data_IF_151240700728
#
_entry.id   IF_151240700728
#
_cell.length_a   1.000
_cell.length_b   1.000
_cell.length_c   1.000
_cell.angle_alpha   90.00
_cell.angle_beta   90.00
_cell.angle_gamma   90.00
#
_symmetry.space_group_name_H-M   'P 1'
#
loop_
_entity.id
_entity.type
_entity.pdbx_description
1 polymer ?
#
# COMPACT_ATOMS: atom_id res chain seq x y z
N UNK A 1 -19.68 1.04 -38.69
CA UNK A 1 -20.45 1.38 -37.22
C UNK A 1 -19.84 0.79 -35.90
N UNK A 2 -18.40 0.95 -35.14
CA UNK A 2 -18.37 0.64 -34.10
C UNK A 2 -19.25 1.22 -32.95
N UNK A 3 -20.42 0.52 -32.25
CA UNK A 3 -20.70 1.23 -30.75
C UNK A 3 -19.55 2.07 -29.89
N UNK A 4 -19.27 2.61 -29.65
CA UNK A 4 -18.47 3.44 -28.58
C UNK A 4 -18.75 2.57 -27.30
N UNK A 5 -17.87 1.70 -27.21
CA UNK A 5 -17.60 1.18 -26.54
C UNK A 5 -16.38 2.53 -24.78
N UNK A 6 -16.86 2.65 -24.18
CA UNK A 6 -16.56 3.93 -22.65
C UNK A 6 -14.62 3.65 -23.43
N UNK A 7 -14.28 4.91 -23.85
CA UNK A 7 -12.57 4.56 -23.91
C UNK A 7 -11.96 4.66 -22.81
N UNK A 8 -11.57 3.31 -22.82
CA UNK A 8 -11.32 2.53 -21.02
C UNK A 8 -9.37 3.31 -20.84
N UNK A 9 -9.28 4.34 -19.99
CA UNK A 9 -8.03 5.19 -19.95
C UNK A 9 -6.73 4.13 -19.92
N UNK A 10 -5.73 3.92 -20.78
CA UNK A 10 -4.75 3.35 -20.26
C UNK A 10 -4.59 2.63 -19.49
N UNK A 11 -4.55 4.20 -18.55
CA UNK A 11 -3.97 4.11 -17.58
C UNK A 11 -4.46 4.23 -16.09
N UNK A 12 -4.94 3.11 -15.01
CA UNK A 12 -5.59 3.51 -13.77
C UNK A 12 -4.50 3.23 -12.96
N UNK A 13 -5.05 4.12 -11.50
CA UNK A 13 -4.18 4.48 -10.16
C UNK A 13 -5.06 3.38 -9.57
N UNK A 14 -5.00 2.67 -8.58
CA UNK A 14 -5.54 2.05 -6.96
C UNK A 14 -4.75 3.04 -6.09
N UNK A 15 -5.86 3.51 -5.72
CA UNK A 15 -5.34 3.85 -4.28
C UNK A 15 -6.03 3.04 -3.23
N UNK A 16 -4.88 2.26 -2.62
CA UNK A 16 -5.66 1.21 -1.37
C UNK A 16 -5.02 2.11 0.05
N UNK A 17 -5.66 1.30 1.08
CA UNK A 17 -5.12 1.57 2.55
C UNK A 17 -4.41 0.27 2.64
N UNK A 18 -3.15 0.74 3.23
CA UNK A 18 -2.26 -0.39 3.97
C UNK A 18 -2.55 -1.04 4.69
N UNK A 19 -2.24 -2.13 4.74
CA UNK A 19 -2.38 -3.62 6.02
C UNK A 19 -3.98 -3.80 5.68
N UNK A 20 -5.06 -3.19 4.95
CA UNK A 20 -5.97 -3.95 4.94
C UNK A 20 -6.04 -5.38 5.31
N UNK A 21 -6.82 -5.54 6.26
CA UNK A 21 -6.98 -7.27 6.40
C UNK A 21 -7.55 -8.04 4.56
N UNK A 22 -8.58 -7.58 4.58
CA UNK A 22 -9.40 -7.26 2.67
C UNK A 22 -8.92 -6.99 1.76
N UNK A 23 -7.70 -6.46 2.03
CA UNK A 23 -7.30 -5.53 1.05
C UNK A 23 -7.12 -6.98 -0.70
N UNK A 24 -6.17 -7.68 0.28
CA UNK A 24 -6.06 -8.51 -1.02
C UNK A 24 -7.08 -9.31 -1.59
N UNK A 25 -8.35 -9.79 -1.68
CA UNK A 25 -9.44 -10.72 -2.13
C UNK A 25 -9.96 -9.37 -2.92
N UNK A 26 -10.56 -7.67 -2.27
CA UNK A 26 -10.52 -6.51 -2.94
C UNK A 26 -9.95 -6.51 -4.12
N UNK A 27 -8.45 -6.43 -4.04
CA UNK A 27 -7.60 -5.90 -4.54
C UNK A 27 -7.64 -7.00 -6.12
N UNK A 28 -7.47 -8.13 -6.00
CA UNK A 28 -7.56 -9.59 -7.23
C UNK A 28 -9.06 -9.14 -7.74
N UNK A 29 -9.72 -9.07 -6.88
CA UNK A 29 -11.22 -8.73 -7.92
C UNK A 29 -11.00 -7.88 -8.87
N UNK A 30 -10.47 -6.78 -8.64
CA UNK A 30 -10.86 -5.82 -9.48
C UNK A 30 -9.61 -5.34 -10.96
N UNK A 31 -8.31 -6.29 -10.40
CA UNK A 31 -7.38 -6.84 -11.40
C UNK A 31 -7.95 -7.48 -12.65
N UNK A 32 -8.72 -9.01 -11.59
CA UNK A 32 -9.45 -9.88 -12.90
C UNK A 32 -10.49 -8.72 -13.53
N UNK A 33 -11.16 -7.81 -12.91
CA UNK A 33 -12.09 -7.22 -13.90
C UNK A 33 -11.43 -6.44 -14.97
N UNK A 34 -10.69 -5.68 -14.49
CA UNK A 34 -9.89 -4.14 -15.71
C UNK A 34 -9.06 -5.34 -16.40
N UNK A 35 -8.47 -6.17 -16.06
CA UNK A 35 -7.28 -6.98 -16.96
C UNK A 35 -6.09 -6.25 -17.68
N UNK A 36 -5.33 -5.10 -16.69
CA UNK A 36 -4.17 -4.94 -17.11
C UNK A 36 -3.44 -6.13 -17.61
N UNK A 37 -2.40 -5.77 -18.35
CA UNK A 37 -1.49 -6.57 -19.51
C UNK A 37 0.11 -5.79 -18.88
N UNK A 38 0.16 -4.89 -17.99
CA UNK A 38 1.26 -4.74 -16.76
C UNK A 38 0.37 -3.92 -15.47
N UNK A 39 1.01 -4.27 -14.25
CA UNK A 39 1.18 -4.03 -13.11
C UNK A 39 1.82 -3.30 -12.61
N UNK A 40 1.52 -1.65 -11.55
CA UNK A 40 2.96 -1.84 -11.33
C UNK A 40 1.92 -1.94 -9.65
N UNK A 41 3.02 -1.99 -8.71
CA UNK A 41 3.19 -1.63 -7.23
C UNK A 41 4.01 -0.66 -6.55
N UNK A 42 3.33 -0.18 -5.75
CA UNK A 42 4.17 0.96 -4.91
C UNK A 42 4.81 0.15 -3.33
N UNK A 43 6.19 -0.65 -4.13
CA UNK A 43 6.86 -1.93 -3.32
C UNK A 43 8.18 -1.18 -3.95
N UNK A 44 9.87 -1.28 -2.99
CA UNK A 44 10.82 -1.65 -3.35
C UNK A 44 11.17 -2.77 -3.63
N UNK A 45 12.50 -2.88 -4.57
CA UNK A 45 12.79 -3.76 -4.24
C UNK A 45 13.52 -4.57 -2.84
N UNK A 46 14.22 -3.27 -2.47
CA UNK A 46 14.55 -3.66 -1.25
C UNK A 46 13.71 -4.15 -0.17
N UNK A 47 12.57 -3.24 0.26
CA UNK A 47 11.34 -3.67 0.67
C UNK A 47 10.90 -5.01 0.62
N UNK A 48 10.82 -5.38 -0.40
CA UNK A 48 10.29 -6.62 -0.94
C UNK A 48 11.20 -7.92 -0.20
N UNK A 49 12.42 -8.17 -1.07
CA UNK A 49 13.70 -8.68 -0.67
C UNK A 49 13.40 -9.43 1.22
N UNK A 50 13.52 -8.01 1.76
CA UNK A 50 13.59 -8.22 3.33
C UNK A 50 12.17 -8.75 3.83
N UNK A 51 11.62 -8.49 3.18
CA UNK A 51 9.96 -9.32 3.43
C UNK A 51 10.16 -10.54 3.48
N UNK A 52 10.03 -10.90 2.16
CA UNK A 52 10.50 -12.83 1.89
C UNK A 52 11.46 -13.44 2.22
N UNK A 53 12.94 -13.10 2.63
CA UNK A 53 14.11 -13.56 3.08
C UNK A 53 14.48 -12.90 4.47
N UNK A 54 13.88 -12.12 5.01
CA UNK A 54 14.12 -11.77 6.09
C UNK A 54 14.03 -11.76 7.22
N UNK A 55 12.60 -11.35 7.21
CA UNK A 55 11.69 -10.99 8.34
C UNK A 55 11.48 -12.48 9.00
N UNK A 56 11.91 -13.32 8.53
CA UNK A 56 11.49 -14.19 9.30
C UNK A 56 12.09 -14.46 11.20
N UNK A 57 13.56 -13.71 11.16
CA UNK A 57 13.85 -13.50 12.33
C UNK A 57 13.34 -12.74 13.28
N UNK A 58 13.02 -11.67 12.32
CA UNK A 58 12.29 -10.46 13.39
C UNK A 58 10.46 -11.18 13.65
N UNK A 59 9.72 -12.29 12.64
CA UNK A 59 8.88 -12.75 13.47
C UNK A 59 8.99 -13.97 14.58
N UNK A 60 9.82 -14.00 13.97
CA UNK A 60 10.28 -14.77 15.65
C UNK A 60 10.77 -14.25 16.71
N UNK A 61 11.51 -13.32 16.60
CA UNK A 61 11.79 -12.42 17.62
C UNK A 61 10.51 -11.87 18.20
N UNK A 62 9.41 -11.49 17.44
CA UNK A 62 8.27 -10.97 18.04
C UNK A 62 7.34 -11.52 18.91
N UNK A 63 7.30 -13.14 18.60
CA UNK A 63 6.47 -14.00 18.98
C UNK A 63 7.51 -14.48 20.53
N UNK A 64 8.52 -14.56 20.40
CA UNK A 64 9.11 -15.11 21.78
C UNK A 64 8.67 -13.63 22.49
N UNK A 65 9.01 -12.88 22.45
CA UNK A 65 8.66 -11.05 23.15
C UNK A 65 7.59 -11.25 23.80
N UNK A 66 6.54 -11.47 22.65
CA UNK A 66 5.17 -11.25 23.35
C UNK A 66 4.65 -12.66 24.18
N UNK A 67 5.28 -13.60 24.06
CA UNK A 67 5.14 -14.97 24.64
C UNK A 67 6.13 -14.94 26.15
N UNK A 68 7.08 -14.00 25.84
CA UNK A 68 7.29 -13.77 27.48
C UNK A 68 6.92 -12.65 28.28
N UNK A 69 6.53 -11.77 27.48
CA UNK A 69 5.68 -10.68 28.31
C UNK A 69 3.89 -11.41 28.53
N UNK A 70 3.30 -11.92 27.94
CA UNK A 70 2.22 -12.85 28.50
C UNK A 70 2.31 -13.58 29.72
N UNK A 71 3.68 -14.55 30.03
CA UNK A 71 4.66 -14.85 30.93
C UNK A 71 4.41 -14.23 32.25
N UNK A 72 5.12 -12.69 32.05
CA UNK A 72 4.69 -11.86 32.91
C UNK A 72 3.70 -11.03 33.27
N UNK A 73 2.86 -10.93 32.64
CA UNK A 73 2.04 -9.76 32.39
C UNK A 73 0.76 -10.30 32.99
N UNK A 74 0.16 -11.67 32.93
CA UNK A 74 -1.08 -12.08 33.00
C UNK A 74 -1.98 -12.10 32.12
N UNK A 75 -1.72 -11.08 31.21
CA UNK A 75 -2.36 -10.90 29.90
C UNK A 75 -2.89 -12.05 28.91
N UNK A 76 -4.37 -12.66 28.83
CA UNK A 76 -4.72 -13.60 28.02
C UNK A 76 -3.87 -13.24 26.70
N UNK A 77 -3.52 -14.10 25.86
CA UNK A 77 -3.32 -14.91 24.92
C UNK A 77 -3.91 -13.97 24.10
N UNK A 78 -5.05 -14.63 23.61
CA UNK A 78 -5.73 -13.68 22.70
C UNK A 78 -5.65 -12.21 22.98
N UNK A 79 -5.64 -11.80 23.99
CA UNK A 79 -6.14 -10.34 23.82
C UNK A 79 -4.81 -9.52 23.08
N UNK A 80 -3.69 -9.73 23.44
CA UNK A 80 -2.41 -9.55 22.81
C UNK A 80 -2.47 -9.91 21.31
N UNK A 81 -3.03 -10.84 20.62
CA UNK A 81 -2.67 -10.92 19.42
C UNK A 81 -4.23 -10.24 18.75
N UNK A 82 -5.47 -9.90 19.53
CA UNK A 82 -6.39 -9.21 18.60
C UNK A 82 -5.75 -7.36 19.09
N UNK A 83 -4.88 -7.10 19.73
CA UNK A 83 -4.34 -5.86 20.19
C UNK A 83 -4.04 -5.25 18.59
N UNK A 84 -4.66 -4.13 18.22
CA UNK A 84 -4.62 -3.47 17.07
C UNK A 84 -2.94 -3.33 16.26
N UNK A 85 -2.17 -2.59 17.55
CA UNK A 85 -0.57 -2.48 17.17
C UNK A 85 0.20 -3.23 16.83
N UNK A 86 -0.38 -4.76 17.58
CA UNK A 86 0.04 -6.00 17.35
C UNK A 86 0.31 -6.66 16.29
N UNK A 87 -1.13 -6.66 15.44
CA UNK A 87 -1.63 -6.79 14.39
C UNK A 87 -1.10 -6.04 13.49
N UNK A 88 -0.70 -4.91 13.34
CA UNK A 88 -0.57 -3.86 12.53
C UNK A 88 1.38 -4.20 12.36
N UNK A 89 2.00 -4.52 13.17
CA UNK A 89 3.48 -5.24 13.27
C UNK A 89 3.49 -6.49 12.46
N UNK A 90 2.56 -7.63 12.78
CA UNK A 90 2.11 -8.67 12.18
C UNK A 90 2.28 -8.31 10.76
N UNK A 91 1.51 -6.94 10.35
CA UNK A 91 0.95 -7.32 8.83
C UNK A 91 2.59 -6.40 8.38
N UNK A 92 2.80 -5.37 9.08
CA UNK A 92 4.40 -4.72 8.48
C UNK A 92 5.09 -6.01 8.17
N UNK A 93 5.57 -6.80 8.90
CA UNK A 93 6.59 -7.95 8.71
C UNK A 93 6.36 -8.92 7.50
N UNK A 94 4.59 -8.47 7.16
CA UNK A 94 4.85 -9.59 6.09
C UNK A 94 4.66 -9.20 4.45
N UNK A 95 5.13 -9.59 4.00
CA UNK A 95 4.87 -8.86 2.23
C UNK A 95 3.46 -8.46 2.16
N UNK A 96 3.38 -7.51 1.42
CA UNK A 96 2.38 -6.24 1.89
C UNK A 96 1.30 -7.08 0.96
N UNK A 97 0.09 -6.46 0.84
CA UNK A 97 -1.43 -7.92 0.10
C UNK A 97 -1.06 -6.72 -0.88
N UNK A 98 -1.26 -6.15 -1.37
CA UNK A 98 -0.77 -5.46 -2.65
C UNK A 98 0.25 -5.95 -3.86
N UNK A 99 1.61 -6.33 -3.13
CA UNK A 99 1.97 -7.29 -4.05
C UNK A 99 1.32 -8.75 -3.64
N UNK A 100 1.05 -9.27 -2.82
CA UNK A 100 0.59 -10.24 -3.27
C UNK A 100 -0.17 -10.60 -4.31
N UNK A 101 -1.50 -9.56 -3.92
CA UNK A 101 -2.67 -9.66 -4.78
C UNK A 101 -2.23 -9.40 -6.46
N UNK A 102 -0.92 -8.62 -6.82
CA UNK A 102 -0.65 -8.41 -8.06
C UNK A 102 0.18 -9.72 -8.64
N UNK A 103 1.18 -10.52 -7.39
CA UNK A 103 1.75 -11.88 -7.96
C UNK A 103 0.66 -12.77 -8.72
N UNK A 104 -0.25 -12.72 -7.36
CA UNK A 104 -1.59 -13.85 -7.90
C UNK A 104 -2.27 -13.65 -9.27
N UNK A 105 -2.37 -12.44 -9.50
CA UNK A 105 -2.87 -11.93 -10.67
C UNK A 105 -1.92 -12.28 -11.97
N UNK A 106 -0.49 -11.84 -11.93
CA UNK A 106 0.47 -11.97 -12.87
C UNK A 106 0.72 -13.62 -13.10
N UNK A 107 0.64 -14.35 -12.12
CA UNK A 107 0.45 -15.97 -12.41
C UNK A 107 -0.32 -16.70 -12.99
N UNK A 108 -1.71 -16.15 -13.19
CA UNK A 108 -2.86 -16.17 -13.25
C UNK A 108 -3.12 -15.81 -14.87
N UNK A 109 -2.57 -14.72 -15.20
CA UNK A 109 -2.75 -14.08 -16.69
C UNK A 109 -1.19 -13.85 -17.56
N UNK A 110 -0.59 -14.02 -17.09
CA UNK A 110 0.98 -13.35 -17.79
C UNK A 110 0.99 -12.08 -17.46
N UNK A 111 0.51 -11.10 -17.24
CA UNK A 111 0.74 -9.66 -16.73
C UNK A 111 1.96 -8.94 -16.38
N UNK A 112 2.95 -8.42 -17.37
CA UNK A 112 3.86 -7.94 -16.40
C UNK A 112 3.58 -7.51 -15.51
N UNK A 113 4.69 -7.65 -14.04
CA UNK A 113 4.71 -7.04 -12.80
C UNK A 113 5.95 -6.18 -12.58
N UNK A 114 5.67 -5.23 -11.94
CA UNK A 114 7.04 -4.38 -11.90
C UNK A 114 6.49 -3.35 -9.61
N UNK A 115 8.00 -3.69 -9.25
CA UNK A 115 8.11 -2.95 -8.09
C UNK A 115 8.90 -1.46 -8.66
N UNK A 116 8.13 0.28 -8.21
CA UNK A 116 8.21 0.87 -8.41
C UNK A 116 8.72 1.97 -7.84
N UNK A 117 9.01 1.71 -6.09
CA UNK A 117 9.51 2.35 -5.24
C UNK A 117 11.11 2.61 -5.16
N UNK A 118 11.31 3.48 -3.82
CA UNK A 118 13.30 3.97 -3.54
C UNK A 118 13.55 3.24 -2.90
N UNK A 119 14.22 2.19 -3.27
CA UNK A 119 15.06 1.22 -2.21
C UNK A 119 16.13 2.06 -0.89
N UNK A 120 16.41 3.27 -1.37
CA UNK A 120 16.96 3.82 0.13
C UNK A 120 16.08 4.56 0.71
N UNK A 121 14.77 5.07 0.05
CA UNK A 121 13.83 5.38 2.02
C UNK A 121 13.37 4.30 2.52
N UNK A 122 13.17 3.12 1.81
CA UNK A 122 12.72 1.98 2.46
C UNK A 122 14.41 1.78 3.21
N UNK A 123 15.23 1.54 2.45
CA UNK A 123 16.15 0.95 3.88
C UNK A 123 16.33 1.51 5.19
N UNK A 124 16.55 3.44 4.88
CA UNK A 124 16.22 3.57 6.03
C UNK A 124 15.00 3.42 6.81
N UNK A 125 14.00 3.61 6.20
CA UNK A 125 12.29 3.26 7.32
C UNK A 125 12.56 1.65 7.98
N UNK A 126 12.97 0.80 7.60
CA UNK A 126 13.03 -0.65 7.50
C UNK A 126 13.99 -0.99 8.41
N UNK A 127 15.28 -0.21 8.14
CA UNK A 127 16.54 -0.54 9.59
C UNK A 127 15.88 -0.71 11.00
N UNK A 128 15.09 0.60 11.36
CA UNK A 128 14.20 0.61 12.82
C UNK A 128 13.38 -0.71 12.99
N UNK A 129 13.17 -1.80 12.47
CA UNK A 129 12.64 -2.77 12.22
C UNK A 129 12.61 -3.87 13.86
N UNK A 130 13.98 -4.13 14.13
CA UNK A 130 14.43 -4.66 15.18
C UNK A 130 14.14 -3.51 16.70
N UNK A 131 14.48 -2.36 16.75
CA UNK A 131 13.24 -1.67 17.61
C UNK A 131 11.74 -1.86 17.58
N UNK A 132 11.11 -2.31 16.93
CA UNK A 132 9.67 -2.17 16.61
C UNK A 132 9.51 -3.49 17.23
N UNK A 133 10.14 -4.48 17.14
CA UNK A 133 9.80 -5.91 17.80
C UNK A 133 10.93 -5.93 19.07
N UNK A 134 11.63 -5.26 19.31
CA UNK A 134 11.63 -5.36 20.97
C UNK A 134 10.76 -5.08 21.95
N UNK A 135 11.10 -6.54 23.36
CA UNK A 135 10.54 -6.50 23.91
C UNK A 135 9.84 -5.22 24.82
N UNK A 136 10.50 -3.85 25.01
CA UNK A 136 10.32 -2.67 25.38
C UNK A 136 9.24 -2.14 24.75
N UNK A 137 9.62 -1.90 23.31
CA UNK A 137 8.33 -1.46 22.57
C UNK A 137 6.69 -2.30 22.72
N UNK A 138 6.80 -3.39 22.84
CA UNK A 138 5.88 -4.34 22.55
C UNK A 138 5.27 -4.02 24.18
N UNK A 139 5.79 -3.96 25.24
CA UNK A 139 4.95 -3.63 26.48
C UNK A 139 4.52 -2.34 26.36
N UNK A 140 5.55 -1.22 25.73
CA UNK A 140 4.45 0.33 26.09
C UNK A 140 3.60 0.12 24.91
N UNK A 141 3.09 -0.63 23.48
CA UNK A 141 2.06 -0.54 22.86
C UNK A 141 0.96 -1.24 23.63
N UNK A 142 1.28 -2.60 24.42
CA UNK A 142 0.46 -3.09 25.04
C UNK A 142 -0.17 -2.14 26.01
N UNK A 143 0.38 -1.19 26.68
CA UNK A 143 -0.14 -0.40 28.05
C UNK A 143 -1.09 0.78 27.19
N UNK A 144 -1.08 0.82 25.89
CA UNK A 144 -1.86 1.62 25.19
C UNK A 144 -2.98 1.14 24.86
N UNK A 145 -4.12 2.04 25.19
CA UNK A 145 -4.92 2.06 24.03
C UNK A 145 -5.02 1.74 22.84
N UNK A 146 -5.55 0.83 22.11
CA UNK A 146 -5.52 0.89 19.77
C UNK A 146 -6.81 0.50 19.65
N UNK A 147 -7.51 1.33 18.87
CA UNK A 147 -8.83 0.64 18.29
C UNK A 147 -8.12 -0.69 17.60
N UNK A 148 -9.51 -1.45 17.53
CA UNK A 148 -9.27 -2.47 16.27
C UNK A 148 -8.57 -2.02 14.97
N UNK A 149 -7.53 -3.15 14.43
CA UNK A 149 -6.97 -2.90 13.17
C UNK A 149 -7.66 -2.47 11.77
N UNK A 150 -9.39 -3.33 12.11
CA UNK A 150 -10.48 -3.10 10.73
C UNK A 150 -10.58 -1.51 11.37
N UNK A 151 -11.14 -0.71 12.24
CA UNK A 151 -11.13 0.44 12.58
C UNK A 151 -10.62 1.18 11.77
N UNK A 152 -9.15 1.32 12.29
CA UNK A 152 -8.12 2.13 11.85
C UNK A 152 -8.16 1.94 10.15
N UNK A 153 -8.64 1.16 9.65
CA UNK A 153 -8.70 0.50 7.66
C UNK A 153 -9.91 1.53 7.82
N UNK A 154 -10.66 1.79 8.68
CA UNK A 154 -11.89 2.27 8.17
C UNK A 154 -11.88 3.83 8.35
N UNK A 155 -11.12 3.74 9.15
CA UNK A 155 -10.68 5.32 9.45
C UNK A 155 -9.98 6.18 8.58
N UNK A 156 -9.09 4.93 7.89
CA UNK A 156 -8.15 5.84 6.82
C UNK A 156 -9.02 5.69 5.24
N UNK A 157 -9.95 4.75 5.16
CA UNK A 157 -10.78 4.51 3.85
C UNK A 157 -11.91 6.23 4.47
N UNK A 158 -12.68 6.36 5.13
CA UNK A 158 -13.03 7.74 5.68
C UNK A 158 -12.57 9.04 5.47
N UNK A 159 -11.26 8.58 5.81
CA UNK A 159 -10.49 9.84 5.79
C UNK A 159 -9.87 10.26 4.03
N UNK A 160 -9.47 8.97 3.34
CA UNK A 160 -9.60 8.58 1.91
C UNK A 160 -10.75 9.98 1.33
N UNK A 161 -12.23 8.92 1.71
CA UNK A 161 -13.17 9.68 0.50
C UNK A 161 -13.44 11.32 0.91
N UNK A 162 -13.36 11.69 2.21
CA UNK A 162 -13.00 12.87 2.27
C UNK A 162 -12.46 13.90 1.71
N UNK A 163 -11.07 13.36 1.58
CA UNK A 163 -9.86 14.22 0.89
C UNK A 163 -10.22 13.94 -0.85
N UNK A 164 -10.49 13.10 -1.23
CA UNK A 164 -10.89 12.92 -2.62
C UNK A 164 -12.38 14.13 -2.89
N UNK A 165 -13.35 14.35 -1.94
CA UNK A 165 -14.88 14.82 -2.54
C UNK A 165 -14.19 16.42 -1.84
N UNK A 166 -12.91 16.59 -1.01
CA UNK A 166 -12.74 17.97 -0.45
C UNK A 166 -11.04 18.33 -0.39
N UNK A 167 -10.44 18.16 -2.05
CA UNK A 167 -8.92 18.38 -2.05
C UNK A 167 -8.68 19.60 -1.68
N UNK A 168 -7.21 19.43 -0.57
CA UNK A 168 -6.82 20.49 -0.24
C UNK A 168 -5.84 21.46 -0.66
N UNK A 169 -6.20 22.75 -0.38
CA UNK A 169 -5.44 23.72 -1.42
C UNK A 169 -4.07 23.09 -1.60
N UNK A 170 -3.72 23.19 -0.41
CA UNK A 170 -2.06 23.04 0.08
C UNK A 170 -2.07 21.43 0.58
N UNK A 171 -1.35 20.61 0.02
CA UNK A 171 -0.83 19.14 0.77
C UNK A 171 1.01 19.36 0.89
N UNK A 172 1.07 19.79 2.33
CA UNK A 172 2.23 19.90 2.27
C UNK A 172 3.23 18.48 2.86
N UNK A 173 4.10 18.10 1.92
CA UNK A 173 5.08 17.42 1.75
C UNK A 173 6.60 17.27 2.23
N UNK A 174 6.90 16.65 2.79
CA UNK A 174 8.60 16.75 2.98
C UNK A 174 8.94 16.64 1.75
N UNK A 175 10.65 16.89 1.63
CA UNK A 175 10.91 16.90 0.47
C UNK A 175 11.34 15.60 0.20
N UNK A 176 11.83 14.26 0.77
CA UNK A 176 11.67 13.46 0.44
C UNK A 176 10.09 12.75 -0.31
N UNK A 177 9.39 13.15 0.31
CA UNK A 177 7.89 12.61 -0.12
C UNK A 177 7.57 13.06 -1.13
N UNK A 178 8.18 14.58 -1.28
CA UNK A 178 8.14 15.05 -3.14
C UNK A 178 8.87 14.49 -3.77
N UNK A 179 9.72 14.24 -3.94
CA UNK A 179 11.08 13.29 -4.40
C UNK A 179 10.48 11.68 -5.09
N UNK A 180 9.87 10.72 -3.51
CA UNK A 180 9.23 10.05 -4.47
C UNK A 180 8.41 10.02 -4.93
N UNK A 181 7.69 10.76 -5.03
CA UNK A 181 6.35 10.90 -6.18
C UNK A 181 6.78 10.97 -7.37
N UNK A 182 7.82 12.07 -7.21
CA UNK A 182 8.34 12.56 -8.75
C UNK A 182 8.74 11.21 -9.51
N UNK A 183 9.89 10.49 -8.66
CA UNK A 183 9.99 9.18 -9.31
C UNK A 183 9.19 8.16 -9.83
N UNK A 184 8.50 7.99 -8.59
CA UNK A 184 7.26 6.92 -8.92
C UNK A 184 6.14 7.16 -10.09
N UNK A 185 6.01 8.55 -10.36
CA UNK A 185 5.11 9.23 -11.19
C UNK A 185 6.44 8.75 -12.82
N UNK A 186 7.72 9.38 -12.75
CA UNK A 186 8.78 8.84 -13.77
C UNK A 186 8.16 7.39 -14.27
N UNK A 187 8.48 6.51 -13.18
CA UNK A 187 8.88 4.93 -13.27
C UNK A 187 7.46 4.55 -13.82
N UNK A 188 6.11 4.61 -13.74
CA UNK A 188 4.73 4.59 -14.39
C UNK A 188 4.58 5.41 -15.42
N UNK A 189 5.09 6.42 -15.92
CA UNK A 189 5.40 6.92 -17.76
C UNK A 189 5.98 6.26 -17.83
N UNK A 190 7.22 5.43 -17.59
CA UNK A 190 7.95 4.78 -18.48
C UNK A 190 7.26 3.63 -18.82
N UNK A 191 6.63 2.86 -17.50
CA UNK A 191 5.92 1.28 -17.83
C UNK A 191 4.32 1.91 -18.90
N UNK A 192 3.92 2.75 -18.72
CA UNK A 192 2.93 3.24 -19.80
C UNK A 192 3.39 3.37 -21.03
N UNK A 193 4.37 4.19 -21.63
CA UNK A 193 4.60 3.95 -22.57
C UNK A 193 5.43 2.57 -23.25
N UNK A 194 6.10 2.00 -22.24
CA UNK A 194 6.32 0.68 -23.02
C UNK A 194 5.34 -0.69 -22.96
N UNK A 195 3.90 -0.19 -22.56
CA UNK A 195 2.45 -0.82 -22.68
C UNK A 195 1.72 -0.63 -24.07
N UNK A 196 2.28 0.45 -24.68
CA UNK A 196 2.17 0.58 -26.01
C UNK A 196 0.75 0.74 -26.52
N UNK A 197 -0.13 1.62 -25.30
CA UNK A 197 -1.53 1.17 -26.05
C UNK A 197 -2.45 0.34 -25.00
N UNK A 198 -1.43 -0.16 -24.24
CA UNK A 198 -2.37 -1.68 -23.24
C UNK A 198 -2.35 -1.19 -22.11
N UNK A 199 -3.43 -1.58 -21.48
CA UNK A 199 -4.05 -1.16 -19.82
C UNK A 199 -2.75 -1.50 -19.21
N UNK A 200 -2.74 -0.50 -18.03
CA UNK A 200 -1.73 -0.15 -17.37
C UNK A 200 -2.42 -0.31 -16.05
N UNK A 201 -1.67 -0.63 -14.68
CA UNK A 201 -2.40 -0.49 -13.52
C UNK A 201 -1.14 -0.02 -12.54
N UNK A 202 -1.40 1.21 -12.19
CA UNK A 202 -0.65 0.85 -10.86
C UNK A 202 -1.57 1.16 -9.27
N UNK A 203 -0.94 0.41 -8.39
CA UNK A 203 -1.32 0.31 -7.10
C UNK A 203 -0.85 0.91 -5.91
N UNK A 204 -1.01 1.57 -5.30
CA UNK A 204 -0.14 2.52 -4.55
C UNK A 204 -1.17 2.72 -2.97
N UNK A 205 -0.79 3.67 -2.35
CA UNK A 205 -1.77 4.00 -1.01
C UNK A 205 -2.43 5.43 -1.85
N UNK A 206 -3.66 5.27 -0.99
CA UNK A 206 -4.40 6.55 -1.73
C UNK A 206 -4.33 8.14 -1.61
N UNK A 207 -3.07 8.42 -0.61
CA UNK A 207 -2.53 9.23 -0.75
C UNK A 207 -1.69 9.69 -2.03
N UNK A 208 -1.30 9.06 -2.14
CA UNK A 208 -0.78 9.56 -3.76
C UNK A 208 -1.74 9.98 -4.89
N UNK A 209 -3.02 9.65 -4.65
CA UNK A 209 -4.29 9.84 -5.65
C UNK A 209 -5.04 11.32 -5.53
N UNK A 210 -4.59 12.01 -3.79
CA UNK A 210 -5.71 12.97 -3.92
C UNK A 210 -5.14 14.42 -4.70
N UNK A 211 -6.43 14.83 -5.21
CA UNK A 211 -5.98 16.17 -5.87
C UNK A 211 -5.22 17.10 -5.01
N UNK A 212 -4.23 18.38 -5.04
CA UNK A 212 -3.86 19.31 -4.81
C UNK A 212 -3.88 20.66 -5.63
N UNK A 213 -3.96 22.04 -5.58
CA UNK A 213 -3.87 22.87 -6.24
C UNK A 213 -2.56 22.79 -6.82
N UNK A 214 -1.25 22.11 -6.72
CA UNK A 214 -0.11 22.34 -7.11
C UNK A 214 0.10 21.10 -7.70
N UNK A 215 -0.32 20.23 -7.87
CA UNK A 215 -0.44 19.09 -8.64
C UNK A 215 0.60 18.40 -8.41
N UNK A 216 1.05 18.05 -7.33
CA UNK A 216 2.45 17.57 -6.65
C UNK A 216 2.18 15.98 -6.13
N UNK A 217 1.32 15.67 -6.11
CA UNK A 217 0.40 14.31 -6.10
C UNK A 217 1.13 13.41 -7.36
N UNK A 218 1.10 12.01 -6.95
CA UNK A 218 1.64 11.21 -8.55
C UNK A 218 0.66 11.00 -9.51
N UNK A 219 -0.79 11.36 -9.01
CA UNK A 219 -2.17 11.67 -9.71
C UNK A 219 -1.99 12.98 -10.56
N UNK A 220 -1.44 13.62 -10.04
CA UNK A 220 -1.11 15.73 -10.68
C UNK A 220 0.14 15.36 -11.77
N UNK A 221 0.98 14.54 -11.30
CA UNK A 221 2.17 14.45 -11.95
C UNK A 221 2.10 13.69 -13.33
N UNK A 222 0.81 12.73 -13.72
CA UNK A 222 0.26 11.75 -14.22
C UNK A 222 -0.93 12.21 -15.07
N UNK A 223 -1.06 13.45 -15.03
CA UNK A 223 -2.91 13.73 -15.74
C UNK A 223 -2.80 14.13 -16.67
N UNK A 224 -1.63 14.29 -17.22
CA UNK A 224 -1.52 14.43 -19.38
C UNK A 224 -1.63 13.19 -19.54
N UNK A 225 -1.49 11.84 -19.03
CA UNK A 225 -2.04 10.38 -19.42
C UNK A 225 -3.47 10.19 -19.35
N UNK A 226 -4.21 11.42 -18.63
CA UNK A 226 -5.46 10.78 -18.35
C UNK A 226 -6.40 9.43 -17.75
N UNK A 227 -5.27 9.53 -16.44
CA UNK A 227 -5.77 8.18 -15.82
C UNK A 227 -7.08 8.59 -14.90
N UNK A 228 -7.49 6.97 -14.86
CA UNK A 228 -8.93 6.63 -13.92
C UNK A 228 -8.22 6.51 -12.58
N UNK A 229 -8.95 7.18 -11.58
CA UNK A 229 -8.34 6.84 -10.07
C UNK A 229 -10.01 5.70 -9.93
N UNK A 230 -9.47 4.94 -8.90
CA UNK A 230 -10.21 3.86 -8.02
C UNK A 230 -9.45 3.79 -6.08
N UNK A 231 -10.30 4.23 -5.66
CA UNK A 231 -10.06 4.09 -4.32
C UNK A 231 -11.06 2.36 -4.00
N UNK A 232 -9.93 1.56 -3.35
CA UNK A 232 -10.13 0.35 -3.18
C UNK A 232 -10.84 0.08 -2.65
N UNK A 233 -12.49 -0.61 -3.14
CA UNK A 233 -13.50 -1.52 -2.22
C UNK A 233 -14.49 -0.06 -1.99
N UNK A 234 -14.35 1.09 -2.78
CA UNK A 234 -15.39 2.63 -2.91
C UNK A 234 -15.51 3.31 -4.42
N UNK A 235 -15.22 2.29 -5.12
CA UNK A 235 -15.53 2.97 -6.59
C UNK A 235 -14.33 3.77 -7.34
N UNK A 236 -14.89 4.53 -8.29
CA UNK A 236 -14.04 5.21 -9.32
C UNK A 236 -15.10 6.16 -8.96
N UNK A 237 -13.60 7.53 -9.27
CA UNK A 237 -13.09 8.81 -8.86
C UNK A 237 -12.38 9.79 -10.09
N UNK A 238 -13.51 10.55 -10.83
CA UNK A 238 -13.29 11.81 -11.72
C UNK A 238 -11.93 12.29 -11.31
#
# INVERSE_FOLDING_TARGET
MRKGGRDEAPLLLIGTVHRDPRGKSKLLSLLRRERPSVVSVEISPYARILRERKSEALRRTLRENLRSIQREGGRAWKDILSHGAIQGIFLLLKTPYEWQAARVYESETGALLQDIDLSHVSEEKLSHLPGIVSAENLRTLLSLSFPPLAEQVEDQYRRARFLFSHPPAVWLKSQEAAERESVMARKVRQLFIRAEGKKLVHIGGWEHLVENSGGSSMFGLLRDLCPRRILLGHGEWG
#
